data_IF_936635953794
#
_entry.id   IF_936635953794
#
_cell.length_a   1.000
_cell.length_b   1.000
_cell.length_c   1.000
_cell.angle_alpha   90.00
_cell.angle_beta   90.00
_cell.angle_gamma   90.00
#
_symmetry.space_group_name_H-M   'P 1'
#
loop_
_entity.id
_entity.type
_entity.pdbx_description
1 polymer ?
#
# COMPACT_ATOMS: atom_id res chain seq x y z
N UNK A 1 -11.73 -27.53 -7.69
CA UNK A 1 -12.97 -27.17 -6.93
C UNK A 1 -13.34 -28.68 -6.57
N UNK A 2 -12.77 -30.10 -6.92
CA UNK A 2 -12.98 -30.83 -6.29
C UNK A 2 -11.95 -31.08 -4.82
N UNK A 3 -10.67 -30.90 -4.72
CA UNK A 3 -9.63 -30.66 -4.25
C UNK A 3 -11.08 -29.75 -2.57
N UNK A 4 -11.80 -28.85 -3.15
CA UNK A 4 -12.63 -27.65 -1.70
C UNK A 4 -13.17 -28.53 -1.28
N UNK A 5 -14.35 -29.27 -1.85
CA UNK A 5 -15.17 -30.23 -1.48
C UNK A 5 -14.32 -31.50 -0.60
N UNK A 6 -13.28 -32.01 -1.01
CA UNK A 6 -12.65 -32.54 -0.63
C UNK A 6 -12.50 -32.58 1.05
N UNK A 7 -11.56 -31.02 0.74
CA UNK A 7 -11.35 -30.50 2.08
C UNK A 7 -12.08 -29.87 3.09
N UNK A 8 -13.50 -29.48 2.81
CA UNK A 8 -14.49 -29.35 3.39
C UNK A 8 -15.77 -29.94 2.87
N UNK A 9 -16.17 -31.41 3.26
CA UNK A 9 -16.94 -31.84 2.99
C UNK A 9 -18.97 -31.19 3.52
N UNK A 10 -18.40 -30.70 4.84
CA UNK A 10 -19.93 -29.86 4.83
C UNK A 10 -20.06 -28.86 4.47
N UNK A 11 -19.39 -28.17 3.44
CA UNK A 11 -19.35 -26.86 2.56
C UNK A 11 -20.98 -27.05 1.46
N UNK A 12 -22.15 -26.41 2.61
CA UNK A 12 -23.44 -26.20 2.19
C UNK A 12 -23.50 -24.92 0.77
N UNK A 13 -22.51 -24.83 -0.11
CA UNK A 13 -22.19 -24.00 -0.81
C UNK A 13 -22.13 -24.41 -3.09
N UNK A 14 -23.13 -23.87 -3.71
CA UNK A 14 -22.75 -24.53 -4.49
C UNK A 14 -21.20 -24.05 -5.26
N UNK A 15 -20.29 -24.28 -5.21
CA UNK A 15 -19.19 -23.84 -6.03
C UNK A 15 -19.44 -23.77 -7.73
N UNK A 16 -20.00 -22.40 -8.37
CA UNK A 16 -20.06 -22.59 -9.76
C UNK A 16 -18.93 -22.00 -10.15
N UNK A 17 -18.37 -22.40 -11.07
CA UNK A 17 -17.09 -22.13 -11.83
C UNK A 17 -17.42 -20.82 -13.11
N UNK A 18 -18.65 -21.08 -13.40
CA UNK A 18 -18.98 -20.06 -14.16
C UNK A 18 -19.72 -18.69 -13.59
N UNK A 19 -19.13 -18.81 -12.41
CA UNK A 19 -19.75 -17.23 -11.49
C UNK A 19 -18.49 -16.51 -10.92
N UNK A 20 -17.03 -17.21 -10.17
CA UNK A 20 -16.29 -16.83 -10.32
C UNK A 20 -15.19 -16.68 -11.08
N UNK A 21 -15.30 -17.22 -12.71
CA UNK A 21 -14.35 -16.60 -13.63
C UNK A 21 -15.25 -15.86 -14.63
N UNK A 22 -16.52 -15.19 -14.36
CA UNK A 22 -17.60 -14.26 -14.85
C UNK A 22 -16.93 -12.97 -14.76
N UNK A 23 -17.13 -12.53 -15.87
CA UNK A 23 -16.33 -11.01 -16.14
C UNK A 23 -16.37 -9.72 -17.10
N UNK A 24 -16.28 -8.50 -17.14
CA UNK A 24 -16.92 -7.82 -18.24
C UNK A 24 -16.27 -8.38 -19.81
N UNK A 25 -17.29 -7.89 -21.22
CA UNK A 25 -16.80 -8.23 -21.97
C UNK A 25 -15.10 -7.31 -22.17
N UNK A 26 -14.68 -8.12 -22.89
CA UNK A 26 -13.07 -7.03 -23.42
C UNK A 26 -12.28 -8.04 -22.11
N UNK A 27 -12.65 -8.21 -21.08
CA UNK A 27 -11.43 -7.93 -19.56
C UNK A 27 -10.52 -9.05 -20.52
N UNK A 28 -9.32 -8.74 -19.45
CA UNK A 28 -8.40 -9.86 -19.92
C UNK A 28 -8.19 -10.18 -18.09
N UNK A 29 -8.16 -11.23 -18.47
CA UNK A 29 -7.77 -12.28 -16.24
C UNK A 29 -7.05 -11.80 -16.29
N UNK A 30 -6.69 -11.81 -15.10
CA UNK A 30 -5.43 -12.05 -13.84
C UNK A 30 -5.58 -13.40 -13.29
N UNK A 31 -4.49 -14.08 -13.18
CA UNK A 31 -4.35 -15.36 -12.95
C UNK A 31 -4.35 -15.44 -11.07
N UNK A 32 -4.97 -15.70 -10.35
CA UNK A 32 -4.51 -15.84 -9.10
C UNK A 32 -4.39 -17.66 -8.50
N UNK A 33 -2.96 -17.14 -8.66
CA UNK A 33 -2.53 -19.12 -8.17
C UNK A 33 -2.93 -19.74 -7.09
N UNK A 34 -3.24 -18.71 -6.17
CA UNK A 34 -3.43 -19.05 -4.35
C UNK A 34 -5.15 -19.22 -3.96
N UNK A 35 -5.72 -18.79 -5.00
CA UNK A 35 -7.68 -18.48 -4.96
C UNK A 35 -8.03 -19.53 -6.14
N UNK A 36 -9.81 -19.03 -5.71
CA UNK A 36 -10.25 -19.76 -6.72
C UNK A 36 -10.75 -18.89 -7.61
N UNK A 37 -10.86 -17.37 -7.29
CA UNK A 37 -11.42 -16.41 -7.81
C UNK A 37 -10.30 -15.56 -8.94
N UNK A 38 -10.13 -15.61 -10.33
CA UNK A 38 -9.28 -14.41 -10.67
C UNK A 38 -9.47 -13.38 -10.86
N UNK A 39 -8.72 -12.07 -10.87
CA UNK A 39 -8.75 -11.01 -11.07
C UNK A 39 -9.03 -10.68 -12.89
N UNK A 40 -9.34 -9.64 -12.71
CA UNK A 40 -9.11 -8.96 -14.34
C UNK A 40 -8.83 -7.77 -14.41
N UNK A 41 -8.31 -7.29 -15.67
CA UNK A 41 -8.31 -5.97 -16.35
C UNK A 41 -8.96 -5.57 -17.44
N UNK A 42 -10.20 -4.46 -16.78
CA UNK A 42 -11.24 -4.07 -18.20
C UNK A 42 -10.76 -2.25 -18.11
N UNK A 43 -9.94 -2.50 -19.30
CA UNK A 43 -9.40 -1.28 -19.98
C UNK A 43 -8.26 -0.18 -18.68
N UNK A 44 -9.00 0.51 -17.66
CA UNK A 44 -7.28 1.17 -17.19
C UNK A 44 -7.99 0.69 -15.88
N UNK A 45 -9.12 -0.53 -15.45
CA UNK A 45 -9.30 -0.68 -14.33
C UNK A 45 -8.95 -2.31 -13.70
N UNK A 46 -8.33 -2.77 -12.43
CA UNK A 46 -7.74 -3.71 -12.21
C UNK A 46 -8.88 -4.45 -11.45
N UNK A 47 -9.10 -5.14 -11.48
CA UNK A 47 -9.79 -6.16 -10.21
C UNK A 47 -8.56 -7.23 -9.85
N UNK A 48 -8.70 -7.37 -8.06
CA UNK A 48 -8.15 -7.68 -7.65
C UNK A 48 -9.14 -8.85 -6.30
N UNK A 49 -8.66 -10.25 -6.27
CA UNK A 49 -8.70 -10.74 -4.65
C UNK A 49 -8.99 -9.90 -3.64
N UNK A 50 -9.92 -10.25 -2.79
CA UNK A 50 -10.40 -9.69 -1.21
C UNK A 50 -9.21 -10.12 -0.38
N UNK A 51 -9.11 -11.26 -0.69
CA UNK A 51 -7.69 -11.72 0.27
C UNK A 51 -6.71 -11.15 0.11
N UNK A 52 -5.75 -10.72 1.01
CA UNK A 52 -4.57 -10.21 0.44
C UNK A 52 -3.15 -10.93 0.13
N UNK A 53 -3.44 -12.38 0.84
CA UNK A 53 -1.93 -13.39 -0.09
C UNK A 53 -2.63 -13.48 -1.47
N UNK A 54 -3.65 -13.80 -1.76
CA UNK A 54 -4.59 -13.67 -3.21
C UNK A 54 -4.26 -12.57 -4.41
N UNK A 55 -4.66 -11.24 -3.48
CA UNK A 55 -4.22 -10.00 -4.40
C UNK A 55 -2.84 -9.48 -4.06
N UNK A 56 -1.62 -10.09 -3.64
CA UNK A 56 -0.55 -9.52 -3.65
C UNK A 56 0.28 -11.05 -4.87
N UNK A 57 -0.31 -11.87 -4.79
CA UNK A 57 -0.84 -12.94 -5.79
C UNK A 57 -0.90 -12.36 -7.01
N UNK A 58 -2.44 -12.24 -7.23
CA UNK A 58 -2.79 -11.33 -8.38
C UNK A 58 -1.70 -10.30 -8.92
N UNK A 59 -1.63 -9.34 -7.95
CA UNK A 59 -0.98 -8.08 -8.27
C UNK A 59 -0.12 -8.13 -8.85
N UNK A 60 1.27 -8.95 -8.49
CA UNK A 60 2.70 -9.57 -9.22
C UNK A 60 2.57 -10.00 -10.48
N UNK A 61 1.22 -10.23 -11.15
CA UNK A 61 1.06 -10.62 -12.30
C UNK A 61 1.21 -9.28 -13.34
N UNK A 62 0.90 -8.50 -13.20
CA UNK A 62 0.30 -7.20 -13.46
C UNK A 62 1.23 -5.66 -13.21
N UNK A 63 2.35 -6.01 -12.00
CA UNK A 63 2.89 -4.71 -11.20
C UNK A 63 3.86 -4.23 -12.53
N UNK A 64 4.27 -4.96 -13.59
CA UNK A 64 5.36 -4.28 -14.31
C UNK A 64 4.65 -3.21 -15.46
N UNK A 65 3.44 -3.59 -15.48
CA UNK A 65 2.50 -2.35 -16.24
C UNK A 65 1.99 -0.89 -15.70
N UNK A 66 2.74 -1.09 -14.21
CA UNK A 66 2.76 0.32 -13.59
C UNK A 66 4.30 0.84 -13.41
N UNK A 67 4.26 1.73 -13.38
CA UNK A 67 5.38 2.40 -14.07
C UNK A 67 5.25 3.98 -12.99
N UNK A 68 6.65 4.48 -13.02
CA UNK A 68 6.64 5.75 -12.05
C UNK A 68 8.30 5.50 -10.79
N UNK A 69 9.02 6.04 -10.57
CA UNK A 69 9.98 5.52 -9.77
C UNK A 69 8.62 6.40 -8.32
N UNK A 70 8.99 5.75 -6.96
CA UNK A 70 8.52 5.89 -5.66
C UNK A 70 9.58 5.90 -4.86
N UNK A 71 9.62 6.96 -3.96
CA UNK A 71 10.66 6.49 -2.83
C UNK A 71 9.87 6.96 -1.49
N UNK A 72 10.20 6.42 -0.33
CA UNK A 72 9.61 6.38 0.78
C UNK A 72 10.17 6.88 2.09
N UNK A 73 10.07 7.81 2.77
CA UNK A 73 10.47 7.77 4.10
C UNK A 73 9.55 7.76 5.42
N UNK A 74 9.62 6.96 6.04
CA UNK A 74 9.07 6.73 7.06
C UNK A 74 9.71 7.57 8.88
N UNK A 75 9.29 8.71 9.17
CA UNK A 75 9.41 9.35 10.46
C UNK A 75 8.15 9.23 11.83
N UNK A 76 8.90 8.82 12.84
CA UNK A 76 8.13 8.98 13.99
C UNK A 76 8.42 10.28 15.03
N UNK A 77 7.21 11.31 15.43
CA UNK A 77 7.53 12.13 16.41
C UNK A 77 6.61 11.94 17.61
N UNK A 78 6.98 12.06 18.97
CA UNK A 78 6.28 12.18 20.25
C UNK A 78 5.25 13.11 20.62
N UNK A 79 5.19 14.08 19.20
CA UNK A 79 4.27 15.16 19.24
C UNK A 79 3.05 14.93 18.36
N UNK A 80 1.70 15.17 18.58
CA UNK A 80 0.90 15.27 17.93
C UNK A 80 0.35 15.94 16.44
N UNK A 81 -0.28 15.30 15.93
CA UNK A 81 -0.12 15.90 14.43
C UNK A 81 -0.38 17.34 14.52
N UNK A 82 -1.10 18.45 15.30
CA UNK A 82 -1.20 19.72 14.76
C UNK A 82 0.09 20.37 15.42
N UNK A 83 0.87 19.98 15.89
CA UNK A 83 2.43 21.04 16.34
C UNK A 83 2.70 20.49 15.09
N UNK A 84 2.79 19.65 14.12
CA UNK A 84 3.55 19.24 12.82
C UNK A 84 3.18 20.26 12.08
N UNK A 85 1.53 20.20 11.81
CA UNK A 85 1.21 20.26 10.60
C UNK A 85 1.55 21.17 9.69
N UNK A 86 2.27 22.18 10.22
CA UNK A 86 2.96 24.07 9.86
C UNK A 86 4.19 23.55 8.60
N UNK A 87 5.08 22.69 9.68
CA UNK A 87 6.22 22.35 8.70
C UNK A 87 6.15 20.89 8.19
N UNK A 88 4.91 20.68 8.24
CA UNK A 88 4.77 19.13 6.93
C UNK A 88 4.21 20.13 6.05
N UNK A 89 3.19 20.99 6.25
CA UNK A 89 3.01 21.40 4.59
C UNK A 89 4.05 22.36 4.30
N UNK A 90 4.81 22.95 4.93
CA UNK A 90 6.45 23.58 4.43
C UNK A 90 7.01 22.90 3.81
N UNK A 91 7.54 21.73 4.31
CA UNK A 91 8.27 20.83 3.42
C UNK A 91 7.89 19.94 2.38
N UNK A 92 6.40 19.87 2.20
CA UNK A 92 5.68 19.10 1.52
C UNK A 92 5.78 20.22 -0.10
N UNK A 93 5.09 21.58 0.20
CA UNK A 93 5.28 22.29 -0.73
C UNK A 93 7.03 22.97 -1.45
N UNK A 94 7.89 23.09 -0.46
CA UNK A 94 9.18 23.57 -1.01
C UNK A 94 9.74 22.28 -1.99
N UNK A 95 9.35 20.71 -1.17
CA UNK A 95 10.18 19.78 -2.12
C UNK A 95 9.59 19.05 -3.07
N UNK A 96 7.92 19.40 -3.06
CA UNK A 96 7.14 18.88 -4.28
C UNK A 96 6.84 17.11 -4.16
N UNK A 97 6.82 17.04 -2.51
CA UNK A 97 6.91 15.67 -2.31
C UNK A 97 5.17 15.43 -1.39
N UNK A 98 4.74 13.94 -1.66
CA UNK A 98 4.01 13.89 -0.70
C UNK A 98 4.06 13.44 0.72
N UNK A 99 3.19 14.22 1.93
CA UNK A 99 3.76 13.74 3.22
C UNK A 99 2.32 13.37 4.04
N UNK A 100 2.43 12.63 4.52
CA UNK A 100 1.05 11.48 5.31
C UNK A 100 1.51 11.65 6.73
N UNK A 101 0.42 12.21 7.27
CA UNK A 101 0.43 12.19 8.76
C UNK A 101 -0.74 11.29 9.48
N UNK A 102 0.05 10.26 10.71
CA UNK A 102 -0.99 9.47 11.58
C UNK A 102 -0.34 9.32 12.67
N UNK A 103 -1.44 9.96 13.15
CA UNK A 103 -1.94 9.64 14.87
C UNK A 103 -1.68 8.39 15.36
N UNK A 104 -0.96 7.66 15.55
CA UNK A 104 -0.80 6.32 16.87
C UNK A 104 -1.22 6.68 18.38
N UNK A 105 -2.42 6.54 18.73
CA UNK A 105 -2.72 6.93 20.29
C UNK A 105 -2.13 5.65 20.91
N UNK A 106 -1.97 4.43 20.62
CA UNK A 106 -1.54 3.23 21.98
C UNK A 106 0.04 3.64 21.86
N UNK A 107 0.90 3.90 20.45
CA UNK A 107 1.96 4.24 20.66
C UNK A 107 2.36 5.02 20.74
N UNK A 108 1.57 6.27 21.46
CA UNK A 108 2.19 7.53 21.99
C UNK A 108 2.74 8.51 20.97
N UNK A 109 2.98 8.33 19.54
CA UNK A 109 3.63 9.08 18.67
C UNK A 109 3.03 9.05 17.05
N UNK A 110 3.48 10.37 16.33
CA UNK A 110 2.79 10.18 14.91
C UNK A 110 3.59 9.88 14.26
N UNK A 111 3.07 8.69 13.28
CA UNK A 111 3.66 8.35 11.97
C UNK A 111 3.82 9.17 11.29
N UNK A 112 5.22 9.68 10.06
CA UNK A 112 5.15 10.90 9.27
C UNK A 112 5.34 10.11 7.93
N UNK A 113 4.86 9.71 6.72
CA UNK A 113 5.49 9.64 5.69
C UNK A 113 5.26 10.52 4.84
N UNK A 114 6.83 10.66 4.03
CA UNK A 114 7.18 11.30 2.83
C UNK A 114 7.36 10.14 1.97
N UNK A 115 6.80 10.89 0.55
CA UNK A 115 6.99 10.61 -0.39
C UNK A 115 7.47 10.97 -1.58
N UNK A 116 8.21 10.62 -2.36
CA UNK A 116 8.08 11.66 -3.52
C UNK A 116 8.66 10.53 -4.67
N UNK A 117 9.16 11.04 -5.87
CA UNK A 117 9.34 10.46 -7.17
C UNK A 117 10.61 10.24 -7.36
N UNK A 118 11.36 11.03 -6.92
CA UNK A 118 13.11 11.18 -6.79
C UNK A 118 13.76 10.78 -5.22
N UNK A 119 14.79 10.12 -5.17
CA UNK A 119 15.45 9.97 -3.56
C UNK A 119 15.98 10.77 -3.10
N UNK A 120 16.70 11.37 -4.29
CA UNK A 120 17.69 12.28 -3.59
C UNK A 120 16.96 13.99 -3.21
N UNK A 121 15.65 14.12 -3.78
CA UNK A 121 14.89 15.07 -3.17
C UNK A 121 14.32 14.73 -1.78
N UNK A 122 13.69 13.75 -1.77
CA UNK A 122 13.24 12.90 -0.71
C UNK A 122 14.47 12.96 0.09
N UNK A 123 15.48 12.97 -0.15
CA UNK A 123 16.42 12.36 1.16
C UNK A 123 16.97 13.67 1.89
N UNK A 124 17.08 15.36 0.68
CA UNK A 124 16.98 16.34 1.38
C UNK A 124 16.03 16.68 2.11
N UNK A 125 14.96 16.50 1.53
CA UNK A 125 13.60 17.30 2.34
C UNK A 125 13.17 16.32 3.77
N UNK A 126 13.69 15.58 4.01
CA UNK A 126 13.78 14.82 5.63
C UNK A 126 14.81 15.44 5.70
N UNK A 127 16.04 15.28 5.82
CA UNK A 127 17.17 16.06 6.31
C UNK A 127 16.88 17.67 6.79
N UNK A 128 16.24 18.33 5.33
CA UNK A 128 15.78 19.91 5.94
C UNK A 128 14.43 19.52 7.16
N UNK A 129 13.37 18.85 7.34
CA UNK A 129 12.37 18.81 7.78
C UNK A 129 13.05 18.37 9.41
N UNK A 130 14.06 17.20 9.59
CA UNK A 130 14.59 17.40 10.90
C UNK A 130 14.87 18.62 10.78
N UNK A 131 16.06 19.57 10.24
CA UNK A 131 17.05 20.57 10.68
C UNK A 131 15.70 21.53 11.29
N UNK A 132 14.93 21.55 10.76
CA UNK A 132 13.98 22.78 10.84
C UNK A 132 12.66 22.41 11.69
N UNK A 133 12.26 21.37 12.47
CA UNK A 133 11.40 20.77 13.22
C UNK A 133 11.70 21.26 15.00
N UNK A 134 11.19 21.25 15.59
CA UNK A 134 11.69 21.66 16.98
C UNK A 134 11.54 20.52 17.63
N UNK A 135 10.60 18.98 17.51
CA UNK A 135 10.80 17.95 18.07
C UNK A 135 12.13 16.95 16.92
N UNK A 136 12.74 16.41 17.85
CA UNK A 136 13.36 15.23 17.55
C UNK A 136 12.66 13.97 16.63
N UNK A 137 12.83 13.75 15.13
CA UNK A 137 12.26 12.86 14.83
C UNK A 137 13.36 11.28 14.59
N UNK A 138 12.96 10.51 14.59
CA UNK A 138 13.24 8.88 14.60
C UNK A 138 13.21 8.59 12.96
N UNK A 139 14.01 8.04 12.43
CA UNK A 139 13.64 7.06 11.69
C UNK A 139 13.11 5.28 11.97
N UNK A 140 12.01 4.91 11.18
CA UNK A 140 12.33 3.30 11.19
C UNK A 140 13.27 2.77 11.15
N UNK A 141 13.78 1.73 12.23
CA UNK A 141 14.75 1.01 11.66
C UNK A 141 14.15 0.09 10.97
N UNK A 142 14.56 0.26 9.37
CA UNK A 142 14.65 -0.95 8.05
C UNK A 142 13.60 -0.51 7.06
N UNK A 143 13.99 -0.80 5.99
CA UNK A 143 14.14 -0.93 4.90
C UNK A 143 12.35 -1.36 4.71
N UNK A 144 11.37 -0.25 4.05
CA UNK A 144 9.98 0.07 3.86
C UNK A 144 9.66 -1.24 3.14
N UNK A 145 9.38 -2.78 3.40
CA UNK A 145 8.28 -3.49 3.58
C UNK A 145 7.79 -3.80 4.49
N UNK A 146 6.82 -2.68 5.27
CA UNK A 146 5.83 -3.11 6.07
C UNK A 146 4.69 -3.33 5.34
N UNK A 147 4.54 -4.84 5.55
CA UNK A 147 3.35 -5.82 5.34
C UNK A 147 2.37 -5.06 6.02
N UNK A 148 1.28 -4.98 5.64
CA UNK A 148 0.35 -4.59 6.59
C UNK A 148 -0.85 -5.91 7.71
N UNK A 149 -0.20 -5.62 8.89
CA UNK A 149 -1.00 -6.59 9.92
C UNK A 149 -2.47 -5.80 10.17
#
# INVERSE_FOLDING_TARGET
IDRIYEENPDLEFELRPEWYASMPSDATPIPNPDGLAPGCVAENVYVLPGIPEEMEAGFANVAGEFGGDVATQTLYSPEPEGALASILGDVAERFGIRVGSYPNREAGETRIKLTGDDEAVLSTAVAWLRAHSRVELSVADGDGTEANE
#
